data_IF_361537877553
#
_entry.id   IF_361537877553
#
_cell.length_a   1.000
_cell.length_b   1.000
_cell.length_c   1.000
_cell.angle_alpha   90.00
_cell.angle_beta   90.00
_cell.angle_gamma   90.00
#
_symmetry.space_group_name_H-M   'P 1'
#
loop_
_entity.id
_entity.type
_entity.pdbx_description
1 polymer ?
#
# COMPACT_ATOMS: atom_id res chain seq x y z
N UNK A 1 17.05 3.54 -35.82
CA UNK A 1 16.02 3.06 -35.83
C UNK A 1 14.96 2.36 -34.56
N UNK A 2 15.62 1.79 -34.01
CA UNK A 2 14.97 0.93 -33.14
C UNK A 2 14.44 1.44 -31.30
N UNK A 3 15.12 3.11 -30.76
CA UNK A 3 15.05 4.04 -29.65
C UNK A 3 13.57 4.51 -30.23
N UNK A 4 12.91 4.71 -31.22
CA UNK A 4 12.16 5.37 -31.84
C UNK A 4 10.97 4.37 -31.64
N UNK A 5 10.81 3.17 -31.86
CA UNK A 5 9.99 2.58 -31.30
C UNK A 5 9.36 1.88 -29.97
N UNK A 6 10.69 2.04 -29.71
CA UNK A 6 10.39 1.86 -28.27
C UNK A 6 9.83 3.01 -27.54
N UNK A 7 9.83 4.01 -27.48
CA UNK A 7 9.37 5.28 -27.12
C UNK A 7 7.86 5.57 -27.69
N UNK A 8 7.77 4.95 -28.75
CA UNK A 8 6.19 5.32 -29.20
C UNK A 8 5.82 3.94 -28.39
N UNK A 9 6.12 2.69 -28.61
CA UNK A 9 5.19 1.89 -27.43
C UNK A 9 4.70 1.81 -26.38
N UNK A 10 5.78 2.54 -25.37
CA UNK A 10 5.79 3.15 -23.87
C UNK A 10 4.77 4.28 -23.92
N UNK A 11 4.53 5.05 -24.81
CA UNK A 11 3.30 6.33 -25.28
C UNK A 11 1.87 5.57 -25.33
N UNK A 12 2.38 4.95 -26.26
CA UNK A 12 0.82 3.98 -26.47
C UNK A 12 0.23 3.28 -25.47
N UNK A 13 0.98 2.40 -24.49
CA UNK A 13 0.63 1.95 -23.76
C UNK A 13 0.34 2.60 -22.47
N UNK A 14 1.01 4.07 -22.09
CA UNK A 14 0.41 4.79 -21.69
C UNK A 14 -0.95 5.41 -21.51
N UNK A 15 -1.48 5.82 -23.25
CA UNK A 15 -2.51 6.41 -23.49
C UNK A 15 -4.18 5.45 -23.85
N UNK A 16 -3.89 4.21 -23.76
CA UNK A 16 -4.66 3.03 -23.85
C UNK A 16 -4.91 2.87 -22.57
N UNK A 17 -4.02 2.92 -21.84
CA UNK A 17 -3.92 2.69 -19.74
C UNK A 17 -4.90 3.80 -19.54
N UNK A 18 -4.88 4.97 -20.08
CA UNK A 18 -5.32 5.96 -19.31
C UNK A 18 -6.79 6.45 -19.57
N UNK A 19 -7.47 5.37 -20.70
CA UNK A 19 -8.89 5.24 -20.89
C UNK A 19 -9.29 4.14 -19.87
N UNK A 20 -8.84 3.56 -18.98
CA UNK A 20 -9.13 2.38 -18.37
C UNK A 20 -9.30 3.38 -16.71
N UNK A 21 -8.09 4.23 -16.31
CA UNK A 21 -8.07 4.90 -15.27
C UNK A 21 -8.64 6.18 -15.18
N UNK A 22 -9.11 6.78 -16.12
CA UNK A 22 -10.48 8.04 -16.27
C UNK A 22 -11.68 7.22 -15.73
N UNK A 23 -12.07 6.23 -15.98
CA UNK A 23 -12.76 4.81 -15.87
C UNK A 23 -13.31 4.70 -15.01
N UNK A 24 -12.02 4.39 -13.96
CA UNK A 24 -11.93 4.08 -12.41
C UNK A 24 -11.53 5.24 -11.80
N UNK A 25 -11.34 6.65 -12.31
CA UNK A 25 -10.87 7.80 -11.80
C UNK A 25 -9.33 7.35 -11.03
N UNK A 26 -8.88 6.51 -11.32
CA UNK A 26 -7.71 6.09 -10.64
C UNK A 26 -6.37 7.15 -11.01
N UNK A 27 -5.92 7.94 -10.24
CA UNK A 27 -4.88 8.74 -10.13
C UNK A 27 -3.28 7.55 -10.51
N UNK A 28 -2.12 8.24 -10.92
CA UNK A 28 -0.85 7.71 -11.44
C UNK A 28 -0.62 7.07 -10.04
N UNK A 29 -0.23 7.65 -9.06
CA UNK A 29 0.27 7.36 -7.77
C UNK A 29 -0.93 6.08 -7.38
N UNK A 30 -1.97 6.22 -7.34
CA UNK A 30 -2.90 4.89 -7.11
C UNK A 30 -2.16 3.65 -8.01
N UNK A 31 -2.15 3.59 -9.04
CA UNK A 31 -1.55 2.84 -9.87
C UNK A 31 -0.12 2.33 -9.09
N UNK A 32 0.44 3.09 -9.14
CA UNK A 32 2.17 2.50 -8.71
C UNK A 32 1.66 1.79 -7.47
N UNK A 33 1.00 2.60 -6.03
CA UNK A 33 0.56 1.79 -5.28
C UNK A 33 0.31 0.24 -5.53
N UNK A 34 -0.89 0.38 -6.24
CA UNK A 34 -1.61 -0.81 -6.28
C UNK A 34 -0.60 -2.54 -7.28
N UNK A 35 0.21 -1.44 -7.97
CA UNK A 35 1.19 -2.71 -8.38
C UNK A 35 2.59 -3.15 -6.74
N UNK A 36 2.41 -1.93 -6.28
CA UNK A 36 3.09 -2.40 -4.90
C UNK A 36 2.57 -3.20 -4.55
N UNK A 37 0.91 -3.51 -4.31
CA UNK A 37 0.25 -4.52 -2.95
C UNK A 37 0.53 -5.70 -3.94
N UNK A 38 0.21 -5.84 -4.90
CA UNK A 38 0.03 -6.84 -6.00
C UNK A 38 1.31 -7.76 -5.80
N UNK A 39 2.67 -6.72 -5.90
CA UNK A 39 4.15 -7.70 -5.71
C UNK A 39 4.11 -8.07 -4.35
N UNK A 40 3.53 -7.92 -3.39
CA UNK A 40 3.40 -7.84 -2.14
C UNK A 40 2.78 -8.75 -2.13
N UNK A 41 1.55 -9.06 -1.79
CA UNK A 41 0.65 -9.83 -2.30
C UNK A 41 1.19 -11.48 -2.61
N UNK A 42 2.14 -10.81 -4.33
CA UNK A 42 2.42 -12.27 -4.74
C UNK A 42 3.72 -12.64 -4.24
N UNK A 43 4.65 -11.85 -3.11
CA UNK A 43 5.92 -12.25 -1.94
C UNK A 43 5.05 -13.24 -1.69
N UNK A 44 3.95 -12.81 -0.64
CA UNK A 44 3.52 -13.70 0.69
C UNK A 44 3.04 -14.80 0.04
N UNK A 45 2.18 -15.42 -1.37
CA UNK A 45 2.04 -16.18 -2.32
C UNK A 45 3.27 -17.38 -2.03
N UNK A 46 3.92 -16.51 -2.62
CA UNK A 46 5.16 -17.62 -2.60
C UNK A 46 6.23 -17.76 -1.26
N UNK A 47 5.87 -17.03 -0.57
CA UNK A 47 6.04 -17.78 1.12
C UNK A 47 5.46 -18.61 1.42
N UNK A 48 4.39 -18.54 1.04
CA UNK A 48 3.01 -19.59 1.54
C UNK A 48 3.63 -20.84 0.55
N UNK A 49 3.60 -20.72 -0.59
CA UNK A 49 3.50 -21.79 -1.30
C UNK A 49 5.10 -22.11 -0.47
N UNK A 50 6.14 -21.76 -0.14
CA UNK A 50 7.47 -22.66 -0.24
C UNK A 50 7.12 -23.10 0.71
N UNK A 51 6.88 -22.36 2.10
CA UNK A 51 6.77 -22.85 3.26
C UNK A 51 5.47 -24.39 3.06
N UNK A 52 4.88 -24.11 2.60
CA UNK A 52 3.82 -25.43 2.18
C UNK A 52 4.25 -26.93 1.91
N UNK A 53 5.02 -26.41 0.48
CA UNK A 53 5.40 -27.54 -0.27
C UNK A 53 6.83 -27.76 0.56
N UNK A 54 7.47 -27.65 1.04
CA UNK A 54 8.64 -27.52 2.03
C UNK A 54 9.58 -28.71 1.72
N UNK A 55 10.19 -28.87 0.55
CA UNK A 55 11.19 -29.42 -0.11
C UNK A 55 12.69 -29.53 0.20
N UNK A 56 13.53 -29.66 0.81
CA UNK A 56 14.34 -29.41 0.76
C UNK A 56 15.39 -28.21 -0.15
N UNK A 57 15.01 -28.41 -1.34
CA UNK A 57 15.71 -28.07 -2.22
C UNK A 57 15.30 -27.13 -3.89
N UNK A 58 13.95 -26.45 -2.73
CA UNK A 58 12.95 -25.54 -4.20
C UNK A 58 14.42 -23.97 -4.26
N UNK A 59 15.11 -24.19 -5.02
CA UNK A 59 15.87 -23.26 -5.54
C UNK A 59 14.92 -22.23 -6.29
N UNK A 60 14.46 -22.71 -6.92
CA UNK A 60 12.91 -21.93 -7.84
C UNK A 60 12.16 -20.69 -7.03
N UNK A 61 11.86 -21.45 -6.03
CA UNK A 61 10.73 -20.26 -4.94
C UNK A 61 11.41 -19.44 -4.28
N UNK A 62 12.98 -19.54 -3.64
CA UNK A 62 14.12 -18.47 -3.11
C UNK A 62 14.12 -17.84 -4.37
N UNK A 63 14.23 -17.98 -5.29
CA UNK A 63 14.73 -17.29 -6.64
C UNK A 63 13.93 -16.19 -7.11
N UNK A 64 12.62 -16.91 -7.02
CA UNK A 64 11.24 -15.84 -6.91
C UNK A 64 11.15 -15.23 -6.02
N UNK A 65 10.87 -15.81 -4.97
CA UNK A 65 11.08 -14.13 -3.71
C UNK A 65 11.96 -13.58 -3.91
N UNK A 66 13.31 -13.68 -4.47
CA UNK A 66 14.65 -12.82 -4.85
C UNK A 66 14.32 -12.07 -5.32
N UNK A 67 13.61 -12.34 -6.64
CA UNK A 67 13.30 -11.88 -7.88
C UNK A 67 12.40 -10.80 -7.42
N UNK A 68 11.08 -11.01 -6.90
CA UNK A 68 10.30 -10.17 -6.43
C UNK A 68 10.42 -8.94 -5.29
N UNK A 69 11.58 -9.70 -4.51
CA UNK A 69 11.76 -8.36 -3.60
C UNK A 69 12.98 -7.46 -4.42
N UNK A 70 13.80 -8.06 -5.12
CA UNK A 70 14.21 -6.73 -5.92
C UNK A 70 13.21 -6.11 -6.78
N UNK A 71 12.50 -6.69 -7.71
CA UNK A 71 11.24 -6.00 -8.09
C UNK A 71 10.85 -4.59 -7.67
N UNK A 72 10.26 -4.91 -5.64
CA UNK A 72 9.74 -4.24 -5.34
C UNK A 72 10.74 -2.96 -4.82
N UNK A 73 11.69 -3.35 -4.33
CA UNK A 73 13.27 -2.21 -4.02
C UNK A 73 13.50 -1.33 -5.31
N UNK A 74 13.05 -1.97 -6.52
CA UNK A 74 12.98 -1.30 -7.72
C UNK A 74 11.64 -0.12 -8.24
N UNK A 75 10.48 -0.82 -7.66
CA UNK A 75 9.31 -0.05 -7.78
C UNK A 75 9.43 1.31 -6.81
N UNK A 76 9.99 0.96 -5.28
CA UNK A 76 10.17 1.70 -4.76
C UNK A 76 11.04 2.52 -4.49
N UNK A 77 11.97 2.34 -4.88
CA UNK A 77 13.29 3.59 -5.54
C UNK A 77 13.34 4.28 -6.54
N UNK A 78 12.21 4.06 -7.49
CA UNK A 78 11.75 4.77 -8.65
C UNK A 78 10.27 5.20 -8.70
N UNK A 79 9.39 4.43 -9.21
CA UNK A 79 7.77 4.83 -9.26
C UNK A 79 7.47 5.29 -7.78
N UNK A 80 7.61 4.99 -6.62
CA UNK A 80 6.73 5.06 -5.85
C UNK A 80 7.65 6.51 -4.89
N UNK A 81 8.65 6.77 -5.34
CA UNK A 81 9.22 7.86 -4.57
C UNK A 81 9.04 9.09 -5.66
N UNK A 82 8.82 9.25 -7.04
CA UNK A 82 8.09 9.92 -8.11
C UNK A 82 6.06 9.99 -7.72
N UNK A 83 5.89 9.17 -7.24
CA UNK A 83 4.25 9.31 -6.82
C UNK A 83 4.04 9.73 -5.13
N UNK A 84 5.02 9.14 -4.43
CA UNK A 84 4.18 10.19 -3.34
C UNK A 84 5.67 10.69 -2.69
N UNK A 85 6.10 11.61 -3.82
CA UNK A 85 7.20 12.49 -2.77
C UNK A 85 7.29 13.25 -1.62
N UNK A 86 6.34 13.31 -1.31
CA UNK A 86 6.17 14.25 0.54
C UNK A 86 5.75 13.15 1.07
N UNK A 87 4.99 12.06 1.14
CA UNK A 87 4.75 11.07 2.18
C UNK A 87 6.07 9.74 1.40
N UNK A 88 7.05 9.96 0.99
CA UNK A 88 8.11 9.01 0.12
C UNK A 88 8.24 7.52 1.39
N UNK A 89 8.91 8.17 2.20
CA UNK A 89 9.47 7.53 3.58
C UNK A 89 8.41 6.98 4.17
N UNK A 90 7.20 7.15 4.19
CA UNK A 90 5.63 6.37 4.63
C UNK A 90 5.87 5.24 3.98
N UNK A 91 5.38 5.22 2.87
CA UNK A 91 5.38 4.56 1.48
C UNK A 91 6.84 3.33 1.50
N UNK A 92 8.08 3.90 1.56
CA UNK A 92 9.21 2.86 1.74
C UNK A 92 8.92 2.54 2.88
N UNK A 93 8.54 2.66 3.68
CA UNK A 93 8.59 2.18 5.15
C UNK A 93 7.78 1.13 5.34
N UNK A 94 6.39 1.34 4.63
CA UNK A 94 5.42 0.57 4.66
C UNK A 94 6.26 -1.02 3.76
N UNK A 95 6.43 -1.10 2.39
CA UNK A 95 7.05 -2.19 1.26
C UNK A 95 8.02 -2.58 2.31
N UNK A 96 9.16 -1.70 2.66
CA UNK A 96 10.13 -2.85 3.22
C UNK A 96 9.89 -3.45 4.94
N UNK A 97 8.83 -2.80 5.66
CA UNK A 97 8.27 -3.64 6.49
C UNK A 97 7.55 -4.91 5.95
N UNK A 98 6.55 -5.04 5.10
CA UNK A 98 6.19 -6.10 4.25
C UNK A 98 7.32 -6.85 3.76
N UNK A 99 7.95 -6.66 3.27
CA UNK A 99 9.20 -7.35 2.74
C UNK A 99 10.16 -7.69 4.02
N UNK A 100 10.23 -7.43 4.99
CA UNK A 100 11.02 -7.83 6.27
C UNK A 100 10.17 -8.77 6.91
N UNK A 101 8.57 -8.58 6.91
CA UNK A 101 7.72 -9.51 7.43
C UNK A 101 7.97 -10.81 6.57
N UNK A 102 8.24 -11.09 5.82
CA UNK A 102 7.57 -11.71 4.42
C UNK A 102 9.33 -13.06 5.17
N UNK A 103 10.27 -12.10 5.23
CA UNK A 103 11.68 -12.90 5.15
C UNK A 103 11.85 -13.58 6.27
N UNK A 104 11.50 -12.43 7.34
CA UNK A 104 11.57 -13.24 8.96
C UNK A 104 10.74 -14.11 8.88
N UNK A 105 9.52 -14.56 8.74
CA UNK A 105 8.21 -15.74 8.49
C UNK A 105 9.13 -16.71 8.01
N UNK A 106 10.09 -16.61 6.64
CA UNK A 106 9.99 -17.81 6.35
C UNK A 106 11.51 -18.09 6.85
N UNK A 107 12.37 -17.13 7.14
CA UNK A 107 13.54 -17.43 8.24
C UNK A 107 13.00 -18.53 9.75
N UNK A 108 11.73 -17.68 10.43
CA UNK A 108 11.53 -18.34 11.77
C UNK A 108 11.03 -19.57 11.56
N UNK A 109 9.83 -20.06 10.13
CA UNK A 109 9.32 -21.04 10.32
C UNK A 109 10.66 -22.40 10.05
N UNK A 110 11.68 -21.98 9.29
CA UNK A 110 12.41 -22.62 8.64
C UNK A 110 13.64 -23.25 9.89
N UNK A 111 14.16 -22.26 10.70
CA UNK A 111 14.55 -22.30 11.88
C UNK A 111 14.03 -23.07 13.01
N UNK A 112 12.79 -22.96 13.27
CA UNK A 112 11.83 -23.74 14.16
C UNK A 112 11.59 -25.57 13.69
N UNK A 113 11.46 -25.42 12.21
CA UNK A 113 11.30 -26.75 11.68
C UNK A 113 12.64 -27.79 11.94
N UNK A 114 13.79 -26.90 11.72
CA UNK A 114 15.09 -27.63 12.35
C UNK A 114 15.04 -27.80 13.44
N UNK A 115 14.86 -27.44 14.32
CA UNK A 115 14.81 -27.57 16.10
C UNK A 115 13.53 -28.91 16.01
N UNK A 116 12.46 -29.07 15.81
CA UNK A 116 11.48 -29.58 16.17
C UNK A 116 10.93 -30.68 15.77
N UNK A 117 11.97 -31.81 16.76
CA UNK A 117 12.24 -32.89 16.45
C UNK A 117 11.68 -33.80 18.23
N UNK A 118 11.03 -33.11 18.49
CA UNK A 118 9.83 -33.62 19.59
C UNK A 118 8.67 -32.36 20.38
N UNK A 119 7.87 -32.63 19.66
CA UNK A 119 6.24 -31.65 20.52
C UNK A 119 5.73 -31.50 19.33
N UNK A 120 4.46 -31.89 19.50
CA UNK A 120 3.28 -31.00 18.37
C UNK A 120 3.14 -29.69 19.02
N UNK A 121 3.61 -29.14 19.99
CA UNK A 121 3.38 -27.41 20.68
C UNK A 121 4.30 -26.63 20.19
N UNK A 122 5.21 -27.52 19.55
CA UNK A 122 6.69 -26.36 18.95
C UNK A 122 6.28 -26.38 17.52
N UNK A 123 5.51 -26.85 16.53
CA UNK A 123 4.75 -27.28 15.32
C UNK A 123 3.87 -25.53 15.28
N UNK A 124 2.96 -25.78 16.19
CA UNK A 124 2.18 -24.40 16.31
C UNK A 124 2.19 -23.00 16.68
N UNK A 125 3.62 -22.48 17.57
CA UNK A 125 3.87 -21.81 18.11
C UNK A 125 4.77 -20.48 16.73
N UNK A 126 5.41 -20.81 15.57
CA UNK A 126 5.73 -20.19 14.74
C UNK A 126 4.91 -19.51 13.97
N UNK A 127 3.75 -19.93 13.53
CA UNK A 127 2.63 -19.47 12.81
C UNK A 127 1.66 -18.15 14.07
N UNK A 128 1.87 -18.52 15.29
CA UNK A 128 1.47 -17.32 16.31
C UNK A 128 2.41 -16.32 16.68
N UNK A 129 3.60 -16.68 16.57
CA UNK A 129 4.35 -15.83 16.80
C UNK A 129 4.64 -14.70 15.37
N UNK A 130 4.50 -15.57 14.41
CA UNK A 130 4.64 -14.45 13.18
C UNK A 130 3.47 -13.39 13.04
N UNK A 131 2.35 -14.26 13.66
CA UNK A 131 1.15 -13.33 13.23
C UNK A 131 1.20 -12.30 14.49
N UNK A 132 1.54 -11.99 15.99
CA UNK A 132 2.18 -11.19 16.48
C UNK A 132 3.20 -10.53 15.96
N UNK A 133 3.92 -11.09 15.71
CA UNK A 133 5.01 -10.22 14.26
C UNK A 133 4.36 -8.76 13.83
N UNK A 134 3.90 -9.65 12.62
CA UNK A 134 2.55 -8.97 11.94
C UNK A 134 1.75 -7.70 12.65
N UNK A 135 0.90 -8.18 13.60
CA UNK A 135 -0.22 -7.15 14.59
C UNK A 135 0.85 -5.97 14.85
N UNK A 136 2.14 -6.56 15.68
CA UNK A 136 2.96 -5.63 16.24
C UNK A 136 3.97 -4.30 15.66
N UNK A 137 3.80 -4.90 14.58
CA UNK A 137 4.71 -4.28 13.26
C UNK A 137 3.60 -3.33 12.64
N UNK A 138 2.43 -3.83 12.50
CA UNK A 138 1.51 -2.66 11.83
C UNK A 138 0.89 -1.48 12.73
N UNK A 139 0.91 -2.30 13.94
CA UNK A 139 0.57 -1.37 15.08
C UNK A 139 1.60 -0.24 15.49
N UNK A 140 3.01 -0.49 15.34
CA UNK A 140 3.86 0.27 15.16
C UNK A 140 4.00 1.61 14.33
N UNK A 141 3.68 0.74 12.91
CA UNK A 141 3.63 1.77 11.24
C UNK A 141 2.35 2.86 11.97
N UNK A 142 1.51 1.99 12.55
CA UNK A 142 0.25 3.22 12.75
C UNK A 142 0.79 4.48 13.50
N UNK A 143 1.27 3.79 14.83
CA UNK A 143 1.62 5.00 15.96
C UNK A 143 2.71 6.08 15.43
N UNK A 144 3.22 5.59 14.30
CA UNK A 144 4.86 6.36 14.01
C UNK A 144 4.23 7.17 13.01
N UNK A 145 3.79 6.48 11.94
CA UNK A 145 2.74 7.78 10.65
C UNK A 145 1.06 7.89 10.53
N UNK A 146 0.55 7.31 11.87
CA UNK A 146 -0.87 7.99 11.81
C UNK A 146 -1.28 8.97 11.75
N UNK A 147 -2.43 9.59 10.65
CA UNK A 147 -3.13 10.70 11.23
C UNK A 147 -4.48 10.77 11.10
N UNK A 148 -4.91 11.38 11.48
CA UNK A 148 -6.58 11.54 12.05
C UNK A 148 -7.56 12.52 10.69
N UNK A 149 -6.54 12.90 9.79
CA UNK A 149 -6.98 13.96 8.42
C UNK A 149 -6.29 13.61 7.57
N UNK A 150 -6.68 13.69 6.32
CA UNK A 150 -5.83 13.38 4.98
C UNK A 150 -6.49 14.67 4.02
N UNK A 151 -6.20 14.35 2.67
CA UNK A 151 -5.76 15.84 1.65
C UNK A 151 -7.02 15.54 0.20
N UNK A 152 -7.72 16.41 -0.18
CA UNK A 152 -8.72 16.41 -1.05
C UNK A 152 -8.49 17.21 -1.81
N UNK A 153 -8.70 17.26 -3.15
CA UNK A 153 -9.68 18.38 -4.27
C UNK A 153 -10.75 18.22 -4.45
N UNK A 154 -11.58 19.35 -4.62
CA UNK A 154 -13.14 19.56 -4.39
C UNK A 154 -12.99 19.52 -5.97
N UNK A 155 -14.24 18.55 -6.26
CA UNK A 155 -14.96 17.88 -7.64
C UNK A 155 -15.94 18.96 -7.84
N UNK A 156 -16.70 19.06 -6.80
CA UNK A 156 -18.01 19.69 -6.77
C UNK A 156 -18.52 20.43 -5.56
N UNK A 157 -19.26 21.45 -5.81
CA UNK A 157 -19.51 22.34 -4.18
C UNK A 157 -21.22 22.62 -4.76
N UNK A 158 -22.17 22.16 -3.80
CA UNK A 158 -23.32 22.50 -3.31
C UNK A 158 -23.64 22.93 -2.27
N UNK A 159 -24.07 24.02 -2.00
CA UNK A 159 -24.19 24.51 -0.56
C UNK A 159 -23.40 24.19 0.66
N UNK A 160 -23.91 23.16 1.80
CA UNK A 160 -22.87 22.75 2.73
C UNK A 160 -22.29 21.75 2.28
N UNK A 161 -22.62 20.65 0.93
CA UNK A 161 -22.49 19.58 0.38
C UNK A 161 -21.11 19.77 -0.71
N UNK A 162 -20.04 19.04 -0.09
CA UNK A 162 -18.66 19.26 -1.59
C UNK A 162 -18.45 17.66 -1.32
N UNK A 163 -17.97 17.73 -3.13
CA UNK A 163 -17.92 16.07 -3.18
C UNK A 163 -16.26 16.26 -3.11
N UNK A 164 -15.46 15.68 -2.60
CA UNK A 164 -14.30 15.63 -2.24
C UNK A 164 -13.52 14.62 -2.90
N UNK A 165 -12.83 14.79 -4.26
CA UNK A 165 -11.30 13.87 -4.91
C UNK A 165 -10.25 13.42 -3.51
N UNK A 166 -10.34 12.36 -2.95
CA UNK A 166 -9.15 12.28 -2.01
C UNK A 166 -8.76 10.82 -2.50
N UNK A 167 -6.66 11.55 -2.83
CA UNK A 167 -6.11 10.09 -3.17
C UNK A 167 -6.02 8.87 -2.23
N UNK A 168 -5.42 7.91 -2.65
CA UNK A 168 -4.92 7.33 -1.47
C UNK A 168 -3.69 7.65 -0.54
N UNK A 169 -4.08 6.96 0.68
CA UNK A 169 -2.99 8.62 2.20
C UNK A 169 -3.08 6.71 3.11
N UNK A 170 -1.96 6.27 2.64
CA UNK A 170 -1.77 5.32 3.80
C UNK A 170 -1.70 5.60 5.10
N UNK A 171 -1.44 7.18 5.56
CA UNK A 171 -1.35 7.73 7.03
C UNK A 171 -2.59 7.77 7.81
N UNK A 172 -3.86 8.36 6.65
CA UNK A 172 -5.32 8.51 7.23
C UNK A 172 -5.43 7.00 7.06
N UNK A 173 -5.48 5.86 6.26
CA UNK A 173 -6.04 4.54 6.04
C UNK A 173 -7.01 5.08 4.82
N UNK A 174 -6.72 6.08 4.05
CA UNK A 174 -8.13 6.50 3.57
C UNK A 174 -8.02 5.78 2.11
N UNK A 175 -8.91 5.19 1.56
CA UNK A 175 -8.64 4.79 -0.06
C UNK A 175 -9.34 5.73 -0.75
N UNK A 176 -8.16 5.99 -2.13
CA UNK A 176 -8.62 6.42 -2.99
C UNK A 176 -10.15 6.12 -3.45
N UNK A 177 -10.56 7.88 -3.69
CA UNK A 177 -12.09 7.58 -4.41
C UNK A 177 -12.78 9.10 -4.27
N UNK A 178 -14.16 9.31 -4.58
CA UNK A 178 -15.13 10.76 -4.10
C UNK A 178 -15.63 10.18 -2.68
N UNK A 179 -15.61 11.32 -1.75
CA UNK A 179 -16.20 10.88 -0.99
C UNK A 179 -17.41 12.60 -0.47
N UNK A 180 -18.51 12.41 -0.88
CA UNK A 180 -19.29 13.23 -0.08
C UNK A 180 -19.16 13.67 1.47
N UNK A 181 -18.65 15.03 1.22
CA UNK A 181 -18.52 15.38 3.28
C UNK A 181 -19.19 17.00 3.40
N UNK A 182 -19.35 16.90 4.34
CA UNK A 182 -20.22 18.69 4.98
C UNK A 182 -18.90 19.22 5.03
N UNK A 183 -19.16 21.03 4.60
CA UNK A 183 -18.27 21.51 4.13
C UNK A 183 -18.86 23.51 5.07
N UNK A 184 -18.31 23.15 6.33
CA UNK A 184 -18.98 24.14 6.90
C UNK A 184 -17.78 25.71 6.45
N UNK A 185 -17.23 25.73 5.64
CA UNK A 185 -16.37 26.40 5.01
C UNK A 185 -16.87 26.75 3.57
N UNK A 186 -16.90 28.09 2.57
CA UNK A 186 -17.13 28.01 1.54
C UNK A 186 -15.60 27.89 0.62
N UNK A 187 -16.14 26.48 -0.43
CA UNK A 187 -15.19 25.32 -0.74
C UNK A 187 -15.63 25.77 -2.46
N UNK A 188 -14.45 26.24 -3.27
CA UNK A 188 -14.91 26.24 -4.77
C UNK A 188 -14.09 24.56 -5.43
N UNK A 189 -14.47 24.36 -6.53
CA UNK A 189 -14.05 23.43 -7.63
C UNK A 189 -12.66 23.37 -7.76
N UNK A 190 -11.62 22.59 -6.96
CA UNK A 190 -10.24 23.02 -7.68
C UNK A 190 -9.52 23.18 -6.04
N UNK A 191 -10.20 23.53 -4.98
CA UNK A 191 -9.57 23.87 -3.85
C UNK A 191 -9.04 22.38 -3.09
N UNK A 192 -7.84 22.58 -3.04
CA UNK A 192 -6.88 21.68 -1.84
C UNK A 192 -7.62 22.02 -0.08
N UNK A 193 -8.86 20.71 -0.17
CA UNK A 193 -9.14 20.95 1.46
C UNK A 193 -8.22 20.34 2.42
N UNK A 194 -8.28 20.19 3.44
CA UNK A 194 -8.14 19.06 4.51
C UNK A 194 -9.26 18.53 5.24
N UNK A 195 -9.14 17.39 5.04
CA UNK A 195 -10.32 16.36 5.50
C UNK A 195 -10.22 15.83 6.95
N UNK A 196 -11.32 15.84 8.01
CA UNK A 196 -11.09 14.76 9.37
C UNK A 196 -11.29 13.40 8.97
N UNK A 197 -10.33 12.98 9.49
CA UNK A 197 -10.79 11.33 9.27
C UNK A 197 -10.80 10.81 10.31
N UNK A 198 -11.91 9.62 10.46
CA UNK A 198 -12.23 9.11 11.63
C UNK A 198 -11.44 7.64 11.70
N UNK A 199 -10.30 7.13 12.28
CA UNK A 199 -9.92 5.85 12.49
C UNK A 199 -10.74 5.16 13.30
N UNK A 200 -10.96 3.80 12.21
CA UNK A 200 -11.09 2.81 13.24
C UNK A 200 -10.60 2.44 14.07
N UNK A 201 -10.66 2.02 15.23
CA UNK A 201 -9.74 1.21 16.12
C UNK A 201 -8.77 0.69 16.39
N UNK A 202 -9.09 -0.70 15.27
CA UNK A 202 -7.82 -1.81 15.09
C UNK A 202 -7.49 -1.42 12.80
N UNK A 203 -8.22 -0.54 12.53
CA UNK A 203 -8.16 -0.56 11.39
C UNK A 203 -8.49 -1.58 10.41
N UNK A 204 -9.32 -2.15 10.55
CA UNK A 204 -9.36 -3.20 9.96
C UNK A 204 -10.36 -2.88 8.96
N UNK A 205 -11.09 -1.75 9.24
CA UNK A 205 -11.88 -1.13 8.34
C UNK A 205 -11.36 0.19 7.99
N UNK A 206 -11.42 0.49 6.36
CA UNK A 206 -10.93 1.90 5.81
C UNK A 206 -11.46 3.14 7.12
N UNK A 207 -10.97 4.39 7.49
CA UNK A 207 -11.05 5.08 7.86
C UNK A 207 -12.28 6.44 7.16
N UNK A 208 -12.97 6.26 8.01
CA UNK A 208 -14.10 7.67 7.34
C UNK A 208 -13.94 9.12 7.30
N UNK A 209 -14.07 9.81 5.98
CA UNK A 209 -13.48 10.77 5.54
C UNK A 209 -14.95 11.70 6.27
N UNK A 210 -15.22 12.31 6.95
CA UNK A 210 -16.46 13.21 7.72
C UNK A 210 -17.05 15.00 7.07
N UNK A 211 -15.64 15.28 7.40
CA UNK A 211 -15.63 16.72 7.30
C UNK A 211 -14.82 17.49 6.51
N UNK A 212 -14.80 18.84 5.91
CA UNK A 212 -13.61 19.45 5.68
C UNK A 212 -13.37 20.60 6.97
N UNK A 213 -11.90 20.52 7.39
CA UNK A 213 -11.14 21.04 8.21
C UNK A 213 -11.33 22.77 7.65
N UNK A 214 -9.97 22.55 6.64
CA UNK A 214 -9.91 23.81 6.31
C UNK A 214 -9.26 23.90 4.72
N UNK A 215 -9.28 24.89 4.06
CA UNK A 215 -8.84 25.40 2.58
C UNK A 215 -7.35 24.94 3.01
N UNK A 216 -6.48 24.70 1.97
CA UNK A 216 -5.07 24.64 1.94
C UNK A 216 -4.46 25.34 1.34
N UNK A 217 -4.22 26.73 1.11
CA UNK A 217 -3.71 27.65 0.16
C UNK A 217 -2.61 26.55 0.37
N UNK A 218 -2.22 26.17 -1.25
CA UNK A 218 -0.85 26.00 -1.65
C UNK A 218 0.02 26.86 -2.32
#
# INVERSE_FOLDING_TARGET
HRKKVFRSKKLTILKQRRGFFERCRASWPEFVMLKAQLAILALFFTVMTYLVFLPAENLIFVSLMLAITSYLIYLTTTQLRKAFEQDYRVYRNFVAMCVAIAWVFTLLVKFTATFSTEGEMIAILPPFLALGIVVASFATFKLKYGRNFTYGTVEESRGEAALVRVGYDIRSNVKAGLYPVKSLIRVRKGDTVKLSVERSLLGLKGARVREIIERVNR
#
